data_IF_381493599800
#
_entry.id   IF_381493599800
#
_cell.length_a   1.000
_cell.length_b   1.000
_cell.length_c   1.000
_cell.angle_alpha   90.00
_cell.angle_beta   90.00
_cell.angle_gamma   90.00
#
_symmetry.space_group_name_H-M   'P 1'
#
loop_
_entity.id
_entity.type
_entity.pdbx_description
1 polymer ?
#
# COMPACT_ATOMS: atom_id res chain seq x y z
N UNK A 1 21.42 27.57 -5.14
CA UNK A 1 20.22 28.70 -4.17
C UNK A 1 19.69 27.18 -3.95
N UNK A 2 20.03 27.46 -2.55
CA UNK A 2 20.34 27.89 -1.44
C UNK A 2 19.86 26.77 -0.36
N UNK A 3 21.20 26.04 0.23
CA UNK A 3 20.40 25.17 1.97
C UNK A 3 19.81 26.26 2.84
N UNK A 4 18.97 26.12 3.72
CA UNK A 4 18.59 26.61 4.95
C UNK A 4 18.36 25.11 5.63
N UNK A 5 19.67 24.89 6.68
CA UNK A 5 18.98 24.03 7.97
C UNK A 5 19.05 25.09 8.74
N UNK A 6 18.64 24.65 9.96
CA UNK A 6 19.14 24.95 11.60
C UNK A 6 18.70 25.57 12.36
N UNK A 7 18.22 25.35 13.39
CA UNK A 7 18.09 25.88 15.02
C UNK A 7 17.62 24.62 15.78
N UNK A 8 18.37 23.93 16.68
CA UNK A 8 19.68 24.32 17.49
C UNK A 8 18.86 24.58 18.95
N UNK A 9 18.98 24.13 20.34
CA UNK A 9 18.64 24.37 21.48
C UNK A 9 19.33 23.37 22.21
N UNK A 10 20.80 23.97 22.82
CA UNK A 10 21.40 23.10 24.01
C UNK A 10 21.22 23.74 25.38
N UNK A 11 20.99 22.90 26.54
CA UNK A 11 21.72 23.09 27.42
C UNK A 11 21.21 24.27 28.67
N UNK A 12 21.14 24.18 30.19
CA UNK A 12 21.52 24.11 31.45
C UNK A 12 20.78 23.47 32.14
N UNK A 13 22.02 22.91 33.16
CA UNK A 13 21.56 22.10 34.63
C UNK A 13 21.17 23.20 35.98
N UNK A 14 21.11 23.18 36.80
CA UNK A 14 21.26 23.23 38.02
C UNK A 14 20.32 22.91 39.22
N UNK A 15 20.58 22.20 40.40
CA UNK A 15 19.87 21.89 40.95
C UNK A 15 19.63 22.62 42.89
N UNK A 16 19.03 21.99 43.39
CA UNK A 16 18.84 22.04 45.07
C UNK A 16 17.82 21.47 45.46
N UNK A 17 18.36 20.72 46.57
CA UNK A 17 17.88 20.19 48.11
C UNK A 17 16.57 20.32 48.61
N UNK A 18 15.48 19.76 49.33
CA UNK A 18 15.71 19.55 50.95
C UNK A 18 14.63 18.61 51.54
N UNK A 19 14.54 17.82 52.46
CA UNK A 19 13.50 17.40 53.66
C UNK A 19 12.29 17.60 53.86
N UNK A 20 11.87 16.55 54.25
CA UNK A 20 11.54 15.33 54.88
C UNK A 20 10.02 14.66 55.56
N UNK A 21 10.10 13.76 56.46
CA UNK A 21 8.81 12.54 56.04
C UNK A 21 7.59 12.73 56.81
N UNK A 22 6.64 12.33 56.22
CA UNK A 22 5.27 12.18 57.65
C UNK A 22 4.68 10.95 56.88
N UNK A 23 4.14 9.82 57.72
CA UNK A 23 3.39 8.64 57.08
C UNK A 23 1.93 8.75 57.34
N UNK A 24 1.12 7.91 56.38
CA UNK A 24 0.08 7.82 56.79
C UNK A 24 -1.39 8.35 56.68
N UNK A 25 -2.82 8.07 56.50
CA UNK A 25 -3.31 6.99 54.79
C UNK A 25 -4.79 7.16 55.01
N UNK A 26 -4.27 5.53 53.43
CA UNK A 26 -5.59 5.00 52.82
C UNK A 26 -6.58 6.28 52.26
N UNK A 27 -6.95 6.43 51.19
CA UNK A 27 -8.56 6.75 50.44
C UNK A 27 -8.19 6.27 48.79
N UNK A 28 -8.95 5.37 48.60
CA UNK A 28 -9.45 4.89 47.12
C UNK A 28 -8.88 5.55 46.28
N UNK A 29 -8.47 4.88 44.84
CA UNK A 29 -9.18 4.77 43.17
C UNK A 29 -9.04 5.92 42.83
N UNK A 30 -7.56 6.14 41.74
CA UNK A 30 -7.77 5.99 40.23
C UNK A 30 -7.00 5.99 39.41
N UNK A 31 -6.21 5.13 39.41
CA UNK A 31 -5.25 4.55 37.83
C UNK A 31 -6.12 5.03 36.44
N UNK A 32 -5.84 5.46 35.75
CA UNK A 32 -6.24 5.26 34.63
C UNK A 32 -5.89 4.48 33.63
N UNK A 33 -7.08 3.47 33.74
CA UNK A 33 -6.57 2.42 32.83
C UNK A 33 -7.44 2.07 31.64
N UNK A 34 -6.95 2.06 30.79
CA UNK A 34 -6.98 1.80 29.03
C UNK A 34 -8.21 2.64 28.82
N UNK A 35 -7.78 3.43 27.65
CA UNK A 35 -8.16 3.90 26.56
C UNK A 35 -8.86 3.69 25.71
N UNK A 36 -10.15 3.06 25.70
CA UNK A 36 -11.27 1.79 25.08
C UNK A 36 -10.92 2.02 23.81
N UNK A 37 -10.88 0.48 23.16
CA UNK A 37 -11.02 0.19 21.87
C UNK A 37 -12.43 0.46 21.48
N UNK A 38 -11.73 1.41 20.28
CA UNK A 38 -12.95 2.13 19.46
C UNK A 38 -13.50 0.88 18.59
N UNK A 39 -14.97 0.84 18.97
CA UNK A 39 -15.90 -0.24 18.52
C UNK A 39 -15.78 -0.46 17.24
N UNK A 40 -16.42 -1.61 16.33
CA UNK A 40 -16.43 -2.03 14.92
C UNK A 40 -16.46 -1.12 13.89
N UNK A 41 -18.58 -0.60 14.25
CA UNK A 41 -18.72 0.25 13.73
C UNK A 41 -17.82 2.05 12.94
N UNK A 42 -17.18 2.10 14.11
CA UNK A 42 -16.27 3.44 13.36
C UNK A 42 -15.17 3.32 12.60
N UNK A 43 -14.54 2.13 12.69
CA UNK A 43 -13.48 1.31 11.47
C UNK A 43 -14.15 1.24 9.93
N UNK A 44 -15.58 0.27 10.40
CA UNK A 44 -16.12 0.22 9.02
C UNK A 44 -16.54 1.39 8.34
N UNK A 45 -17.00 2.35 8.64
CA UNK A 45 -17.48 3.78 8.67
C UNK A 45 -16.61 4.42 7.90
N UNK A 46 -15.21 4.29 8.25
CA UNK A 46 -13.67 4.84 8.10
C UNK A 46 -13.23 4.51 6.58
N UNK A 47 -13.21 3.07 6.43
CA UNK A 47 -12.89 2.12 5.47
C UNK A 47 -13.67 2.84 4.20
N UNK A 48 -15.09 2.40 4.41
CA UNK A 48 -16.26 2.90 3.25
C UNK A 48 -15.84 4.66 2.84
N UNK A 49 -15.53 5.41 3.56
CA UNK A 49 -15.28 6.84 3.52
C UNK A 49 -14.05 6.83 2.46
N UNK A 50 -12.83 6.35 2.84
CA UNK A 50 -11.96 5.81 2.26
C UNK A 50 -12.32 5.66 0.89
N UNK A 51 -12.75 3.93 0.67
CA UNK A 51 -12.91 3.68 -0.45
C UNK A 51 -13.88 4.62 -1.60
N UNK A 52 -14.50 5.25 -0.75
CA UNK A 52 -15.67 5.97 -1.69
C UNK A 52 -14.29 6.94 -2.31
N UNK A 53 -13.49 7.55 -1.41
CA UNK A 53 -12.75 8.63 -1.62
C UNK A 53 -11.52 8.51 -2.72
N UNK A 54 -10.84 7.33 -2.65
CA UNK A 54 -10.07 6.41 -3.49
C UNK A 54 -10.41 6.32 -5.10
N UNK A 55 -12.12 5.51 -5.08
CA UNK A 55 -12.39 5.54 -6.21
C UNK A 55 -12.62 7.19 -7.17
N UNK A 56 -12.85 8.06 -6.31
CA UNK A 56 -13.05 9.26 -6.88
C UNK A 56 -11.88 9.40 -7.48
N UNK A 57 -11.03 9.58 -6.87
CA UNK A 57 -9.42 10.15 -6.89
C UNK A 57 -9.04 8.56 -8.31
N UNK A 58 -9.16 7.66 -8.42
CA UNK A 58 -8.77 6.95 -9.75
C UNK A 58 -10.05 7.20 -10.34
N UNK A 59 -11.03 7.81 -10.27
CA UNK A 59 -11.67 8.20 -11.73
C UNK A 59 -11.42 9.46 -13.01
N UNK A 60 -10.75 10.01 -11.83
CA UNK A 60 -9.91 11.40 -12.05
C UNK A 60 -8.67 11.15 -12.96
N UNK A 61 -8.19 10.29 -12.31
CA UNK A 61 -6.88 9.71 -12.84
C UNK A 61 -6.96 8.89 -14.63
N UNK A 62 -8.13 8.50 -14.63
CA UNK A 62 -8.70 7.58 -15.91
C UNK A 62 -8.82 8.82 -16.92
N UNK A 63 -9.09 9.97 -16.22
CA UNK A 63 -9.76 11.21 -16.91
C UNK A 63 -8.31 11.71 -17.55
N UNK A 64 -7.72 12.01 -16.96
CA UNK A 64 -6.48 12.90 -16.78
C UNK A 64 -5.59 11.91 -17.80
N UNK A 65 -5.71 10.32 -17.92
CA UNK A 65 -4.81 9.36 -18.32
C UNK A 65 -6.09 9.51 -20.04
N UNK A 66 -6.74 9.98 -20.50
CA UNK A 66 -7.24 9.95 -21.47
C UNK A 66 -7.16 10.58 -22.04
N UNK A 67 -6.78 12.42 -21.80
CA UNK A 67 -6.19 13.37 -22.15
C UNK A 67 -4.77 13.38 -22.57
N UNK A 68 -3.70 12.31 -22.01
CA UNK A 68 -2.50 12.50 -22.08
C UNK A 68 -2.02 11.35 -22.99
N UNK A 69 -3.27 10.23 -23.30
CA UNK A 69 -2.93 9.73 -24.42
C UNK A 69 -3.18 10.02 -25.78
N UNK A 70 -4.08 11.26 -25.46
CA UNK A 70 -4.31 12.14 -26.98
C UNK A 70 -3.20 12.75 -27.29
N UNK A 71 -2.26 13.66 -26.04
CA UNK A 71 -1.29 14.30 -26.54
C UNK A 71 -0.18 13.50 -26.90
N UNK A 72 -0.19 12.29 -26.10
CA UNK A 72 1.10 11.20 -26.69
C UNK A 72 0.80 11.37 -28.27
N UNK A 73 -0.71 10.65 -28.71
CA UNK A 73 -0.65 10.60 -30.42
C UNK A 73 -0.50 11.81 -31.21
N UNK A 74 -0.54 12.91 -30.69
CA UNK A 74 -0.70 14.16 -31.02
C UNK A 74 0.91 14.52 -31.50
N UNK A 75 1.81 14.33 -30.15
CA UNK A 75 3.33 14.28 -30.32
C UNK A 75 3.34 13.48 -31.51
N UNK A 76 3.20 12.11 -31.38
CA UNK A 76 3.99 11.56 -32.67
C UNK A 76 3.63 11.37 -33.69
N UNK A 77 1.81 12.09 -34.33
CA UNK A 77 2.47 12.51 -35.56
C UNK A 77 2.81 13.46 -35.52
N UNK A 78 2.97 15.19 -34.30
CA UNK A 78 4.06 15.94 -34.83
C UNK A 78 5.78 14.84 -35.38
N UNK A 79 6.71 14.32 -34.55
CA UNK A 79 7.25 13.98 -34.86
C UNK A 79 7.55 13.31 -36.33
N UNK A 80 6.45 12.29 -36.41
CA UNK A 80 6.71 12.25 -37.94
C UNK A 80 6.56 12.79 -39.32
N UNK A 81 5.66 14.14 -38.84
CA UNK A 81 5.53 15.36 -40.07
C UNK A 81 7.48 16.03 -39.98
N UNK A 82 7.69 15.95 -39.03
CA UNK A 82 9.14 16.74 -38.66
C UNK A 82 10.17 15.75 -39.04
N UNK A 83 9.87 14.66 -39.23
CA UNK A 83 11.46 13.31 -39.62
C UNK A 83 10.97 13.68 -41.23
N UNK A 84 9.66 13.71 -41.75
CA UNK A 84 9.96 14.06 -43.49
C UNK A 84 10.77 15.05 -43.58
N UNK A 85 9.89 16.05 -42.84
CA UNK A 85 10.66 17.44 -43.00
C UNK A 85 12.13 17.41 -43.13
N UNK A 86 12.54 17.20 -42.06
CA UNK A 86 13.96 16.59 -42.26
C UNK A 86 14.71 15.75 -42.97
N UNK A 87 14.27 14.69 -43.31
CA UNK A 87 14.51 13.96 -44.94
C UNK A 87 14.49 14.75 -46.25
N UNK A 88 13.62 15.59 -46.04
CA UNK A 88 13.28 16.57 -47.53
C UNK A 88 14.13 17.94 -47.06
N UNK A 89 15.21 17.57 -45.84
CA UNK A 89 15.97 18.83 -45.52
C UNK A 89 15.49 20.34 -45.12
N UNK A 90 14.15 20.31 -45.10
CA UNK A 90 13.43 21.79 -44.35
C UNK A 90 13.69 22.15 -43.59
N UNK A 91 14.10 21.08 -42.49
CA UNK A 91 13.81 21.63 -41.16
C UNK A 91 15.09 21.38 -39.93
N UNK A 92 15.95 21.80 -39.39
CA UNK A 92 17.10 21.47 -39.01
C UNK A 92 17.04 19.96 -37.72
N UNK A 93 18.51 19.17 -37.53
CA UNK A 93 18.00 18.09 -36.86
C UNK A 93 18.00 18.78 -35.08
N UNK A 94 17.76 19.79 -34.62
CA UNK A 94 17.45 20.15 -33.59
C UNK A 94 15.58 20.24 -33.40
N UNK A 95 15.26 20.72 -34.50
CA UNK A 95 14.00 20.84 -34.61
C UNK A 95 13.50 19.36 -34.42
N UNK A 96 13.92 18.65 -35.09
CA UNK A 96 13.08 17.04 -34.81
C UNK A 96 13.21 16.20 -34.14
N UNK A 97 14.71 16.69 -33.19
CA UNK A 97 14.70 16.31 -31.54
C UNK A 97 14.24 16.86 -30.40
N UNK A 98 13.33 17.97 -30.23
CA UNK A 98 13.01 18.64 -29.79
C UNK A 98 11.35 17.88 -30.04
N UNK A 99 11.00 17.19 -31.07
CA UNK A 99 9.68 16.52 -30.82
C UNK A 99 9.65 15.30 -30.69
N UNK A 100 11.01 14.90 -30.92
CA UNK A 100 11.55 13.26 -29.89
C UNK A 100 11.23 13.51 -28.76
N UNK A 101 11.56 14.65 -28.00
CA UNK A 101 11.78 14.68 -26.44
C UNK A 101 10.68 14.81 -26.32
N UNK A 102 9.41 15.55 -27.09
CA UNK A 102 8.68 16.06 -26.42
C UNK A 102 7.33 14.31 -26.41
N UNK A 103 7.41 13.49 -27.52
CA UNK A 103 7.16 11.82 -27.24
C UNK A 103 7.23 11.76 -26.13
N UNK A 104 8.64 11.52 -25.91
CA UNK A 104 9.40 11.01 -24.58
C UNK A 104 8.61 11.31 -23.44
N UNK A 105 8.48 12.69 -23.27
CA UNK A 105 7.93 13.43 -22.49
C UNK A 105 6.41 13.10 -22.00
N UNK A 106 5.79 13.29 -23.11
CA UNK A 106 4.07 12.41 -23.23
C UNK A 106 4.20 10.94 -22.75
N UNK A 107 4.87 9.92 -23.30
CA UNK A 107 4.90 8.75 -22.69
C UNK A 107 5.13 8.71 -20.98
N UNK A 108 6.18 9.17 -20.54
CA UNK A 108 6.56 9.23 -19.75
C UNK A 108 4.93 9.30 -18.34
N UNK A 109 4.31 11.00 -18.87
CA UNK A 109 3.21 11.15 -18.06
C UNK A 109 2.18 9.98 -18.40
N UNK A 110 1.99 9.35 -19.61
CA UNK A 110 0.68 8.20 -19.35
C UNK A 110 1.14 6.86 -18.76
N UNK A 111 3.03 6.78 -18.73
CA UNK A 111 3.16 5.64 -17.72
C UNK A 111 2.90 6.05 -16.24
N UNK A 112 3.64 7.53 -16.12
CA UNK A 112 3.43 7.46 -14.53
C UNK A 112 1.54 7.79 -14.21
N UNK A 113 0.56 7.51 -14.87
CA UNK A 113 -0.42 8.10 -14.87
C UNK A 113 -1.22 6.73 -14.26
N UNK A 114 -0.60 5.66 -14.83
CA UNK A 114 -0.84 4.01 -14.89
C UNK A 114 -0.71 4.00 -13.80
N UNK A 115 0.79 4.12 -13.69
CA UNK A 115 1.19 3.82 -12.26
C UNK A 115 0.16 4.26 -10.93
N UNK A 116 0.10 5.89 -11.04
CA UNK A 116 -0.75 6.10 -10.32
C UNK A 116 -2.32 5.03 -10.19
N UNK A 117 -2.88 4.84 -10.86
CA UNK A 117 -4.25 4.16 -11.32
C UNK A 117 -3.86 2.49 -10.14
N UNK A 118 -2.72 2.04 -10.74
CA UNK A 118 -2.27 0.72 -9.52
C UNK A 118 -2.58 1.07 -8.42
N UNK A 119 -1.37 1.80 -8.10
CA UNK A 119 -1.08 2.51 -6.72
C UNK A 119 -3.01 2.65 -6.11
N UNK A 120 -3.92 3.82 -6.68
CA UNK A 120 -5.39 3.96 -6.18
C UNK A 120 -5.64 2.23 -6.41
N UNK A 121 -5.83 1.36 -7.21
CA UNK A 121 -6.91 0.12 -7.15
C UNK A 121 -6.04 -0.71 -5.99
N UNK A 122 -4.84 -0.72 -5.44
CA UNK A 122 -4.21 -1.64 -5.06
C UNK A 122 -4.85 -0.88 -3.21
N UNK A 123 -5.07 0.47 -3.02
CA UNK A 123 -5.22 1.05 -1.72
C UNK A 123 -6.76 1.08 -1.67
N UNK A 124 -7.64 0.89 -2.59
CA UNK A 124 -9.01 0.76 -2.17
C UNK A 124 -9.41 -0.67 -1.96
N UNK A 125 -8.47 -1.94 -2.38
CA UNK A 125 -8.69 -3.29 -2.31
C UNK A 125 -8.36 -3.27 -0.43
N UNK A 126 -7.05 -2.81 -0.46
CA UNK A 126 -7.00 -2.75 1.02
C UNK A 126 -7.92 -2.20 2.25
N UNK A 127 -8.57 -1.01 2.09
CA UNK A 127 -9.62 -0.34 2.73
C UNK A 127 -10.85 -1.30 2.43
N UNK A 128 -11.16 -1.80 1.50
CA UNK A 128 -12.48 -2.86 1.40
C UNK A 128 -11.79 -3.92 1.71
N UNK A 129 -10.99 -4.35 2.05
CA UNK A 129 -10.53 -5.64 2.71
C UNK A 129 -10.21 -5.36 4.59
N UNK A 130 -10.16 -4.26 4.93
CA UNK A 130 -9.65 -3.59 6.13
C UNK A 130 -11.39 -3.41 6.50
N UNK A 131 -12.48 -3.16 5.74
CA UNK A 131 -13.88 -2.49 6.23
C UNK A 131 -14.80 -4.23 6.47
N UNK A 132 -14.21 -4.77 5.51
CA UNK A 132 -14.88 -6.45 5.44
C UNK A 132 -14.23 -7.15 6.51
N UNK A 133 -12.91 -6.96 7.17
CA UNK A 133 -12.37 -7.68 8.55
C UNK A 133 -12.97 -7.01 9.67
N UNK A 134 -13.11 -5.86 9.76
CA UNK A 134 -13.97 -5.07 10.70
C UNK A 134 -15.26 -5.80 11.06
N UNK A 135 -15.75 -6.19 9.99
CA UNK A 135 -17.12 -6.84 10.37
C UNK A 135 -17.40 -7.86 10.50
N UNK A 136 -15.99 -9.13 10.42
CA UNK A 136 -16.21 -10.43 10.54
C UNK A 136 -15.42 -10.63 12.61
N UNK A 137 -16.56 -11.60 12.85
CA UNK A 137 -15.82 -12.07 13.71
C UNK A 137 -14.50 -12.56 14.00
N UNK A 138 -13.35 -12.20 15.19
CA UNK A 138 -11.96 -12.72 15.20
C UNK A 138 -11.51 -14.57 15.09
N UNK A 139 -10.99 -14.74 14.15
CA UNK A 139 -10.71 -16.24 13.71
C UNK A 139 -10.17 -16.71 15.19
N UNK A 140 -11.00 -18.15 15.55
CA UNK A 140 -9.46 -18.83 16.40
C UNK A 140 -8.21 -19.19 15.68
N UNK A 141 -7.30 -19.41 16.67
CA UNK A 141 -6.32 -19.86 15.98
C UNK A 141 -5.81 -21.12 14.87
N UNK A 142 -5.13 -21.15 13.80
CA UNK A 142 -5.73 -22.02 12.48
C UNK A 142 -7.09 -22.15 12.13
N UNK A 143 -8.21 -21.17 12.08
CA UNK A 143 -9.32 -20.50 11.62
C UNK A 143 -9.04 -20.53 10.10
N UNK A 144 -9.33 -20.58 9.06
CA UNK A 144 -9.81 -20.17 7.76
C UNK A 144 -11.00 -19.88 7.56
N UNK A 145 -11.09 -18.76 6.82
CA UNK A 145 -12.60 -18.59 6.44
C UNK A 145 -12.48 -17.50 4.81
N UNK A 146 -12.85 -17.62 4.10
CA UNK A 146 -13.89 -17.42 2.40
C UNK A 146 -14.93 -17.15 2.62
N UNK A 147 -15.25 -15.73 2.35
CA UNK A 147 -16.08 -14.82 2.58
C UNK A 147 -16.10 -14.62 0.60
N UNK A 148 -17.64 -13.42 0.20
CA UNK A 148 -16.82 -13.14 -1.39
C UNK A 148 -16.31 -12.25 -1.27
N UNK A 149 -15.53 -11.64 -0.21
CA UNK A 149 -14.79 -10.74 -0.67
C UNK A 149 -13.00 -11.20 -0.26
N UNK A 150 -13.09 -11.94 0.29
CA UNK A 150 -11.58 -12.25 1.01
C UNK A 150 -11.37 -13.29 1.28
N UNK A 151 -10.42 -14.04 1.62
CA UNK A 151 -10.22 -15.40 2.27
C UNK A 151 -8.88 -14.76 3.39
N UNK A 152 -9.21 -15.40 4.74
CA UNK A 152 -7.95 -15.13 5.84
C UNK A 152 -7.92 -16.76 6.30
N UNK A 153 -6.75 -16.55 6.84
CA UNK A 153 -6.18 -17.53 7.56
C UNK A 153 -5.60 -17.38 8.67
N UNK A 154 -6.25 -17.88 10.00
CA UNK A 154 -5.03 -16.90 11.12
C UNK A 154 -3.85 -18.21 11.76
N UNK A 155 -3.12 -18.19 11.32
CA UNK A 155 -1.94 -19.18 11.27
C UNK A 155 -1.01 -19.28 12.73
N UNK A 156 -0.51 -19.49 13.29
CA UNK A 156 0.05 -20.03 14.45
C UNK A 156 1.68 -19.51 14.39
N UNK A 157 2.44 -19.29 13.07
CA UNK A 157 3.29 -19.75 13.03
C UNK A 157 4.17 -17.94 13.54
N UNK A 158 5.40 -17.88 13.58
CA UNK A 158 6.52 -16.88 14.15
C UNK A 158 6.11 -16.35 12.89
N UNK A 159 5.81 -15.27 12.18
CA UNK A 159 5.87 -14.56 10.91
C UNK A 159 7.12 -13.52 11.22
N UNK A 160 8.38 -13.40 10.14
CA UNK A 160 9.11 -12.19 10.35
C UNK A 160 9.21 -11.94 9.21
N UNK A 161 9.28 -10.57 8.46
CA UNK A 161 9.43 -10.00 6.88
C UNK A 161 10.62 -10.23 6.58
N UNK A 162 11.79 -10.09 7.31
CA UNK A 162 12.93 -10.43 6.71
C UNK A 162 13.35 -12.11 6.50
N UNK A 163 13.14 -13.17 7.62
CA UNK A 163 13.41 -14.90 7.52
C UNK A 163 12.04 -14.81 6.52
N UNK A 164 10.79 -14.64 6.79
CA UNK A 164 10.04 -14.98 6.09
C UNK A 164 9.87 -14.77 4.12
N UNK A 165 10.18 -13.68 4.06
CA UNK A 165 10.39 -13.17 2.51
C UNK A 165 11.11 -14.15 1.31
N UNK A 166 12.32 -14.25 2.71
CA UNK A 166 13.68 -14.99 1.57
C UNK A 166 13.01 -16.34 1.30
N UNK A 167 12.17 -16.74 2.40
CA UNK A 167 11.67 -18.52 1.97
C UNK A 167 10.32 -18.64 1.16
N UNK A 168 9.92 -17.47 1.32
CA UNK A 168 8.65 -17.02 -0.16
C UNK A 168 9.20 -16.79 -1.50
N UNK A 169 10.21 -16.40 -1.34
CA UNK A 169 11.15 -15.79 -2.46
C UNK A 169 11.81 -17.23 -3.33
N UNK A 170 12.62 -17.57 -2.26
CA UNK A 170 12.92 -19.20 -2.66
C UNK A 170 11.85 -20.47 -3.53
N UNK A 171 10.87 -20.20 -2.80
CA UNK A 171 9.77 -21.06 -2.89
C UNK A 171 9.07 -20.26 -4.15
N UNK A 172 8.74 -19.72 -4.14
CA UNK A 172 8.11 -18.96 -5.28
C UNK A 172 8.60 -19.31 -6.79
N UNK A 173 9.91 -18.98 -6.34
CA UNK A 173 11.58 -19.09 -7.54
C UNK A 173 10.93 -20.30 -8.66
N UNK A 174 11.77 -20.79 -7.15
CA UNK A 174 11.64 -22.71 -7.20
C UNK A 174 10.03 -23.17 -8.16
N UNK A 175 9.30 -22.84 -8.02
CA UNK A 175 7.65 -23.09 -8.31
C UNK A 175 7.63 -22.64 -9.50
N UNK A 176 8.16 -21.26 -9.84
CA UNK A 176 7.61 -20.56 -10.74
C UNK A 176 8.30 -19.90 -11.82
N UNK A 177 9.76 -19.85 -11.85
CA UNK A 177 10.94 -19.60 -12.71
C UNK A 177 11.05 -17.99 -12.60
N UNK A 178 10.32 -17.42 -11.76
CA UNK A 178 10.16 -16.13 -11.47
C UNK A 178 10.22 -15.67 -10.31
N UNK A 179 10.70 -13.90 -10.00
CA UNK A 179 10.80 -13.39 -8.60
C UNK A 179 9.15 -13.84 -8.29
N UNK A 180 9.26 -13.58 -6.62
CA UNK A 180 7.73 -13.20 -5.77
C UNK A 180 7.60 -11.50 -6.32
N UNK A 181 6.15 -11.42 -6.84
CA UNK A 181 5.97 -9.79 -7.44
C UNK A 181 5.22 -9.60 -6.02
N UNK A 182 6.45 -8.94 -5.01
CA UNK A 182 5.58 -8.00 -4.28
C UNK A 182 5.63 -7.08 -4.22
N UNK A 183 4.28 -6.18 -4.36
CA UNK A 183 3.75 -4.88 -4.34
C UNK A 183 4.19 -4.10 -2.89
N UNK A 184 4.22 -4.51 -1.67
CA UNK A 184 4.74 -3.97 -0.78
C UNK A 184 5.17 -5.03 0.33
N UNK A 185 6.55 -4.26 0.27
CA UNK A 185 7.35 -4.88 1.31
C UNK A 185 7.53 -4.41 2.73
N UNK A 186 7.13 -4.01 4.01
CA UNK A 186 6.79 -3.59 5.20
C UNK A 186 5.89 -2.33 5.34
N UNK A 187 6.02 -1.24 5.78
CA UNK A 187 5.68 0.18 6.21
C UNK A 187 5.83 0.64 4.69
N UNK A 188 4.81 1.39 4.30
CA UNK A 188 4.93 2.11 2.70
C UNK A 188 4.59 3.19 3.25
N UNK A 189 4.64 4.41 2.32
CA UNK A 189 3.70 5.91 2.69
C UNK A 189 2.20 5.48 1.81
N UNK A 190 1.99 5.08 1.66
CA UNK A 190 0.51 4.45 1.01
C UNK A 190 -0.23 3.99 2.35
N UNK A 191 0.61 3.12 3.07
CA UNK A 191 0.02 2.84 4.75
C UNK A 191 -0.27 3.95 5.41
N UNK A 192 1.07 4.80 5.73
CA UNK A 192 0.68 5.89 6.38
C UNK A 192 -0.34 7.00 6.11
N UNK A 193 -0.28 7.09 5.06
CA UNK A 193 -1.55 7.66 4.22
C UNK A 193 -2.83 7.23 4.87
N UNK A 194 -3.25 5.68 5.01
CA UNK A 194 -4.80 4.92 5.29
C UNK A 194 -4.35 5.02 6.50
N UNK A 195 -3.36 5.24 7.17
CA UNK A 195 -3.08 4.46 8.86
C UNK A 195 -3.00 3.36 9.10
N UNK A 196 -2.80 2.50 8.21
CA UNK A 196 -2.40 0.89 8.33
C UNK A 196 -1.27 1.08 8.76
N UNK A 197 -0.94 -0.21 9.65
CA UNK A 197 0.29 -1.22 9.78
C UNK A 197 0.29 -2.03 9.09
N UNK A 198 1.64 -2.16 8.70
CA UNK A 198 2.37 -2.95 7.61
C UNK A 198 3.66 -3.26 8.13
N UNK A 199 4.30 -2.94 9.32
CA UNK A 199 6.04 -2.87 9.84
C UNK A 199 6.32 -4.73 9.36
N UNK A 200 5.55 -5.35 9.96
CA UNK A 200 5.97 -6.82 9.81
C UNK A 200 5.21 -7.55 8.76
N UNK A 201 4.88 -6.92 7.78
CA UNK A 201 4.03 -7.71 6.72
C UNK A 201 4.56 -7.33 5.34
N UNK A 202 4.37 -8.20 3.77
CA UNK A 202 3.90 -7.72 2.83
C UNK A 202 3.03 -8.11 2.02
N UNK A 203 2.87 -7.36 1.13
CA UNK A 203 2.06 -8.01 -0.28
C UNK A 203 2.62 -8.38 -1.42
N UNK A 204 1.95 -9.64 -1.88
CA UNK A 204 2.29 -10.05 -2.69
C UNK A 204 1.07 -9.84 -4.37
N UNK A 205 1.30 -9.13 -5.52
CA UNK A 205 0.61 -8.47 -6.73
C UNK A 205 0.25 -10.09 -7.14
N UNK A 206 -0.30 -11.17 -6.73
CA UNK A 206 -0.93 -12.22 -6.97
C UNK A 206 -2.54 -12.66 -7.12
N UNK A 207 -3.40 -12.46 -8.15
CA UNK A 207 -4.45 -12.88 -8.28
C UNK A 207 -5.18 -14.38 -6.93
N UNK A 208 -5.88 -14.05 -5.98
CA UNK A 208 -6.16 -15.80 -5.05
C UNK A 208 -6.59 -16.42 -6.14
N UNK A 209 -7.33 -16.52 -6.92
CA UNK A 209 -7.56 -17.67 -7.90
C UNK A 209 -6.79 -18.12 -9.10
N UNK A 210 -5.30 -16.60 -9.13
CA UNK A 210 -4.45 -17.41 -9.75
C UNK A 210 -4.00 -18.96 -9.69
N UNK A 211 -3.32 -19.56 -10.70
CA UNK A 211 -2.40 -21.25 -10.20
C UNK A 211 -1.16 -20.09 -9.28
N UNK A 212 -0.66 -19.23 -9.04
CA UNK A 212 0.40 -18.63 -8.48
C UNK A 212 -0.21 -18.65 -6.39
N UNK A 213 -1.18 -17.70 -7.32
CA UNK A 213 -2.17 -17.29 -5.93
C UNK A 213 -2.26 -18.52 -5.29
N UNK A 214 -3.30 -19.59 -5.67
CA UNK A 214 -3.45 -20.61 -4.75
C UNK A 214 -2.34 -21.43 -4.33
N UNK A 215 -1.26 -21.68 -5.17
CA UNK A 215 0.05 -22.43 -4.50
C UNK A 215 0.46 -21.44 -3.34
N UNK A 216 0.74 -20.06 -3.65
CA UNK A 216 0.81 -19.09 -2.52
C UNK A 216 0.28 -19.47 -0.95
N UNK A 217 -1.20 -19.20 -1.07
CA UNK A 217 -1.92 -19.69 -0.10
C UNK A 217 -1.82 -21.19 0.62
N UNK A 218 -1.42 -22.01 -0.22
CA UNK A 218 -1.19 -23.53 0.34
C UNK A 218 -0.04 -23.35 0.84
N UNK A 219 0.98 -22.52 0.36
CA UNK A 219 1.89 -22.68 0.88
C UNK A 219 2.51 -22.03 2.26
N UNK A 220 1.05 -21.39 2.19
CA UNK A 220 1.24 -20.12 3.70
C UNK A 220 0.54 -20.84 4.63
N UNK A 221 -0.46 -21.66 4.01
CA UNK A 221 -1.34 -22.59 5.03
C UNK A 221 -0.27 -23.80 5.56
N UNK A 222 -0.01 -24.18 4.95
CA UNK A 222 1.02 -25.76 5.01
C UNK A 222 2.34 -24.97 6.23
N UNK A 223 3.24 -23.71 5.63
CA UNK A 223 4.21 -23.11 7.14
C UNK A 223 3.04 -22.51 7.88
N UNK A 224 1.89 -22.32 8.45
CA UNK A 224 1.17 -21.79 9.58
C UNK A 224 1.13 -20.20 9.52
N UNK A 225 1.51 -19.70 8.20
CA UNK A 225 1.92 -18.06 8.13
C UNK A 225 0.47 -17.66 8.13
N UNK A 226 0.34 -16.86 8.61
CA UNK A 226 -0.97 -15.43 9.03
C UNK A 226 -1.60 -14.73 6.95
N UNK A 227 -2.63 -14.73 6.51
CA UNK A 227 -2.22 -14.32 5.75
C UNK A 227 -4.07 -13.45 5.61
N UNK A 228 -4.04 -13.05 4.38
CA UNK A 228 -5.19 -12.05 3.49
C UNK A 228 -5.38 -11.80 2.23
N UNK A 229 -6.05 -12.98 2.09
CA UNK A 229 -6.20 -12.55 0.13
C UNK A 229 -7.60 -11.69 -0.04
N UNK A 230 -7.34 -10.82 -0.92
CA UNK A 230 -8.21 -10.16 -1.62
C UNK A 230 -8.50 -9.88 -3.04
N UNK A 231 -9.52 -10.01 -3.69
CA UNK A 231 -9.60 -10.03 -4.71
C UNK A 231 -9.51 -8.73 -5.82
N UNK A 232 -9.29 -7.83 -4.80
CA UNK A 232 -9.20 -6.43 -5.64
C UNK A 232 -10.58 -5.60 -5.23
N UNK A 233 -10.32 -4.22 -5.19
CA UNK A 233 -11.57 -3.43 -5.43
C UNK A 233 -13.17 -3.52 -6.35
N UNK A 234 -12.87 -4.31 -7.47
CA UNK A 234 -13.37 -4.57 -9.09
C UNK A 234 -13.66 -5.97 -9.44
N UNK A 235 -14.87 -6.66 -9.35
CA UNK A 235 -14.79 -8.00 -9.31
C UNK A 235 -14.22 -8.91 -10.78
N UNK A 236 -13.50 -9.53 -10.67
CA UNK A 236 -13.27 -9.71 -11.89
C UNK A 236 -11.38 -9.04 -12.35
N UNK A 237 -11.54 -7.91 -11.89
CA UNK A 237 -10.35 -7.12 -12.34
C UNK A 237 -9.12 -8.01 -11.81
N UNK A 238 -7.78 -7.80 -12.42
CA UNK A 238 -6.58 -8.45 -11.53
C UNK A 238 -6.16 -6.83 -10.71
N UNK A 239 -6.29 -5.82 -11.09
CA UNK A 239 -5.76 -4.53 -10.31
C UNK A 239 -6.43 -5.18 -8.78
N UNK A 240 -5.25 -4.27 -7.94
CA UNK A 240 -5.86 -4.50 -6.69
C UNK A 240 -5.53 -5.94 -5.80
N UNK A 241 -6.05 -6.95 -6.87
CA UNK A 241 -5.96 -7.86 -6.28
C UNK A 241 -4.33 -8.46 -5.42
N UNK A 242 -4.57 -9.08 -4.46
CA UNK A 242 -3.00 -9.16 -3.68
C UNK A 242 -3.73 -10.15 -2.30
N UNK A 243 -2.45 -11.08 -2.11
CA UNK A 243 -2.13 -11.44 -0.82
C UNK A 243 -0.95 -10.93 -0.01
N UNK A 244 -2.01 -10.12 1.07
CA UNK A 244 -1.45 -9.80 2.31
C UNK A 244 -1.16 -11.07 3.29
N UNK A 245 0.70 -11.10 3.37
CA UNK A 245 1.62 -12.33 4.29
C UNK A 245 1.77 -11.74 5.78
N UNK A 246 1.39 -11.73 6.66
CA UNK A 246 1.60 -11.34 8.04
C UNK A 246 0.73 -11.27 8.65
N UNK A 247 1.30 -10.76 10.18
CA UNK A 247 -0.47 -10.66 11.01
C UNK A 247 -1.23 -9.51 10.46
N UNK A 248 -2.33 -9.84 10.58
CA UNK A 248 -3.23 -8.48 9.84
C UNK A 248 -3.65 -7.28 10.86
N UNK A 249 -2.75 -6.15 9.99
CA UNK A 249 -3.15 -4.98 11.23
C UNK A 249 -4.27 -4.56 11.43
N UNK A 250 -4.56 -4.36 13.03
CA UNK A 250 -5.65 -3.93 13.63
C UNK A 250 -6.09 -2.19 13.47
N UNK A 251 -4.98 -1.97 13.14
CA UNK A 251 -5.20 -0.57 13.30
C UNK A 251 -5.55 0.32 12.44
N UNK A 252 -6.27 1.67 12.18
CA UNK A 252 -6.55 2.51 11.47
C UNK A 252 -5.92 4.20 12.59
N UNK A 253 -5.12 3.98 12.69
CA UNK A 253 -4.51 5.34 13.83
C UNK A 253 -5.60 6.59 13.07
N UNK A 254 -5.94 6.90 14.60
CA UNK A 254 -6.71 8.21 14.85
C UNK A 254 -5.45 9.29 14.48
N UNK A 255 -5.18 9.94 13.52
CA UNK A 255 -4.69 11.25 13.91
C UNK A 255 -5.17 12.36 15.20
N UNK A 256 -4.17 12.25 15.71
CA UNK A 256 -4.35 13.24 16.98
C UNK A 256 -4.33 14.81 16.72
#
# INVERSE_FOLDING_TARGET
MALLVLALILGSEAASHAQGPTASPRAAANSPVHETAQAPAPLMKRAAELVGALKEYRASLEELLTLQQKDLVAATEQRERWRDLFARELVSKRELEERETAVTVAQGKVEETRRNIMVADHAIAEAAAAGTLASLSPLAPGGYQRTAFLIRFNGQAAWSLRSGTVKLQQFFAARFARPLPISAFGQTPLHDRMGFDHHDALDVAVHPDSPEGRALMDYLRGAGIPFIASWGAVPGSTSGAHIHVGQPSPRIATRH
#
